data_IF_515238230061
#
_entry.id   IF_515238230061
#
_cell.length_a   1.000
_cell.length_b   1.000
_cell.length_c   1.000
_cell.angle_alpha   90.00
_cell.angle_beta   90.00
_cell.angle_gamma   90.00
#
_symmetry.space_group_name_H-M   'P 1'
#
loop_
_entity.id
_entity.type
_entity.pdbx_description
1 polymer ?
#
# COMPACT_ATOMS: atom_id res chain seq x y z
N UNK A 1 7.05 16.56 4.50
CA UNK A 1 6.54 15.22 3.85
C UNK A 1 7.19 15.52 2.59
N UNK A 2 7.04 16.70 1.84
CA UNK A 2 7.58 16.69 0.22
C UNK A 2 9.20 16.85 0.14
N UNK A 3 9.77 15.97 1.17
CA UNK A 3 11.62 16.02 0.03
C UNK A 3 11.97 14.86 0.27
N UNK A 4 11.10 13.56 0.99
CA UNK A 4 11.46 11.85 0.64
C UNK A 4 11.12 11.52 -0.54
N UNK A 5 9.36 11.35 -0.83
CA UNK A 5 9.69 11.80 -2.70
C UNK A 5 10.47 12.43 -3.59
N UNK A 6 10.36 13.62 -3.61
CA UNK A 6 11.70 13.64 -4.47
C UNK A 6 13.31 13.31 -4.56
N UNK A 7 13.69 12.60 -3.38
CA UNK A 7 15.09 11.83 -2.79
C UNK A 7 14.69 11.16 -3.96
N UNK A 8 14.19 10.24 -3.75
CA UNK A 8 13.71 8.78 -4.13
C UNK A 8 13.53 8.76 -5.14
N UNK A 9 12.66 10.03 -6.07
CA UNK A 9 12.50 10.12 -7.70
C UNK A 9 14.20 10.25 -7.97
N UNK A 10 15.00 11.02 -7.43
CA UNK A 10 16.28 11.73 -8.29
C UNK A 10 16.94 10.09 -8.29
N UNK A 11 16.98 9.52 -6.96
CA UNK A 11 17.98 8.41 -6.99
C UNK A 11 17.44 7.32 -7.79
N UNK A 12 16.41 6.81 -8.17
CA UNK A 12 15.56 5.95 -9.03
C UNK A 12 15.51 6.52 -10.33
N UNK A 13 15.29 7.47 -10.67
CA UNK A 13 14.57 8.03 -12.10
C UNK A 13 13.24 7.70 -12.18
N UNK A 14 12.72 7.34 -11.19
CA UNK A 14 10.94 7.17 -11.48
C UNK A 14 10.37 7.71 -10.72
N UNK A 15 9.19 8.07 -11.16
CA UNK A 15 7.74 8.69 -10.65
C UNK A 15 7.88 8.37 -9.12
N UNK A 16 7.45 9.28 -8.47
CA UNK A 16 7.10 8.67 -7.24
C UNK A 16 5.37 9.72 -6.64
N UNK A 17 4.97 8.59 -6.34
CA UNK A 17 3.51 9.16 -5.74
C UNK A 17 3.56 8.90 -4.48
N UNK A 18 2.85 10.26 -3.88
CA UNK A 18 2.19 10.17 -2.68
C UNK A 18 0.69 9.60 -2.20
N UNK A 19 0.57 8.78 -1.60
CA UNK A 19 -1.44 8.40 -1.50
C UNK A 19 -1.72 9.71 -0.64
N UNK A 20 -3.07 9.67 -0.94
CA UNK A 20 -4.43 10.41 -0.38
C UNK A 20 -4.06 10.65 1.04
N UNK A 21 -4.55 9.38 1.31
CA UNK A 21 -4.28 9.63 2.68
C UNK A 21 -3.21 8.28 2.92
N UNK A 22 -2.17 8.69 3.27
CA UNK A 22 -1.10 8.08 3.91
C UNK A 22 -1.04 7.20 5.20
N UNK A 23 -1.23 7.88 6.42
CA UNK A 23 -1.38 7.54 7.73
C UNK A 23 -2.37 6.78 8.02
N UNK A 24 -3.71 6.05 6.90
CA UNK A 24 -4.93 5.62 7.12
C UNK A 24 -4.63 4.33 6.09
N UNK A 25 -3.53 4.44 5.12
CA UNK A 25 -3.56 3.57 4.05
C UNK A 25 -3.60 2.53 4.11
N UNK A 26 -2.82 1.91 5.16
CA UNK A 26 -2.55 0.30 5.77
C UNK A 26 -4.10 0.18 6.47
N UNK A 27 -4.75 0.73 7.49
CA UNK A 27 -6.01 0.47 7.59
C UNK A 27 -6.81 0.15 6.94
N UNK A 28 -6.96 1.31 5.96
CA UNK A 28 -7.93 1.12 5.02
C UNK A 28 -7.87 -0.35 4.10
N UNK A 29 -6.30 -0.31 3.38
CA UNK A 29 -6.20 -1.35 2.48
C UNK A 29 -6.79 -3.03 3.49
N UNK A 30 -6.33 -2.96 4.73
CA UNK A 30 -6.60 -4.09 5.63
C UNK A 30 -8.56 -4.18 6.00
N UNK A 31 -9.19 -2.75 6.15
CA UNK A 31 -10.42 -3.17 5.97
C UNK A 31 -11.34 -3.74 4.84
N UNK A 32 -10.27 -3.05 3.49
CA UNK A 32 -11.17 -3.73 2.48
C UNK A 32 -10.97 -4.89 2.20
N UNK A 33 -9.54 -5.75 2.52
CA UNK A 33 -9.65 -7.00 2.52
C UNK A 33 -10.24 -8.32 3.75
N UNK A 34 -10.56 -7.80 4.59
CA UNK A 34 -11.32 -8.73 5.25
C UNK A 34 -13.10 -8.11 4.92
N UNK A 35 -13.01 -7.32 4.30
CA UNK A 35 -14.62 -6.79 3.76
C UNK A 35 -14.58 -7.98 2.70
N UNK A 36 -13.82 -8.50 1.70
CA UNK A 36 -13.65 -9.50 0.52
C UNK A 36 -12.69 -10.52 0.66
N UNK A 37 -13.45 -11.15 1.73
CA UNK A 37 -12.58 -12.62 1.80
C UNK A 37 -12.49 -13.60 0.98
N UNK A 38 -13.50 -13.14 0.00
CA UNK A 38 -13.53 -14.14 -1.04
C UNK A 38 -12.33 -13.91 -2.23
N UNK A 39 -11.91 -12.66 -2.55
CA UNK A 39 -11.59 -12.50 -3.25
C UNK A 39 -9.76 -12.20 -3.41
N UNK A 40 -9.34 -11.66 -1.75
CA UNK A 40 -8.35 -11.67 -1.15
C UNK A 40 -8.47 -12.89 -0.22
N UNK A 41 -8.63 -14.42 -0.53
CA UNK A 41 -8.12 -15.20 0.03
C UNK A 41 -6.36 -15.68 0.68
N UNK A 42 -5.81 -15.30 -0.27
CA UNK A 42 -4.11 -15.34 -0.67
C UNK A 42 -3.87 -14.22 0.85
N UNK A 43 -4.06 -13.47 0.76
CA UNK A 43 -3.80 -12.14 1.88
C UNK A 43 -4.45 -12.45 3.31
N UNK A 44 -5.10 -13.78 3.77
CA UNK A 44 -5.83 -13.84 4.99
C UNK A 44 -5.84 -15.82 5.18
N UNK A 45 -5.44 -16.41 4.51
CA UNK A 45 -5.05 -17.64 4.60
C UNK A 45 -3.77 -18.29 4.96
N UNK A 46 -3.15 -18.34 6.18
CA UNK A 46 -1.85 -19.08 6.62
C UNK A 46 -1.51 -19.82 4.99
N UNK A 47 -2.17 -20.86 4.58
CA UNK A 47 -1.59 -21.66 3.74
C UNK A 47 -1.64 -21.15 2.45
N UNK A 48 -1.32 -19.99 1.86
CA UNK A 48 -1.27 -19.33 1.02
C UNK A 48 0.02 -19.12 0.53
N UNK A 49 1.42 -20.07 1.49
CA UNK A 49 2.27 -19.98 0.83
C UNK A 49 2.96 -21.58 1.09
#
# INVERSE_FOLDING_TARGET
>A
YAVLDKRISQKTRLPVHIADDPLRAVVRGTGIALKNINRFSFLIDRKSV
#
